data_IF_486719073809
#
_entry.id   IF_486719073809
#
_cell.length_a   1.000
_cell.length_b   1.000
_cell.length_c   1.000
_cell.angle_alpha   90.00
_cell.angle_beta   90.00
_cell.angle_gamma   90.00
#
_symmetry.space_group_name_H-M   'P 1'
#
loop_
_entity.id
_entity.type
_entity.pdbx_description
1 polymer ?
#
# COMPACT_ATOMS: atom_id res chain seq x y z
N UNK A 1 -0.19 14.14 8.22
CA UNK A 1 -0.17 12.96 7.19
C UNK A 1 -0.12 11.76 8.39
N UNK A 2 1.10 11.31 9.06
CA UNK A 2 0.66 10.36 9.58
C UNK A 2 -0.19 10.08 10.85
N UNK A 3 -0.95 11.35 11.46
CA UNK A 3 -2.27 11.54 12.19
C UNK A 3 -3.39 10.91 11.37
N UNK A 4 -3.66 11.55 10.64
CA UNK A 4 -4.25 10.82 9.55
C UNK A 4 -4.55 9.28 9.19
N UNK A 5 -3.33 8.77 8.93
CA UNK A 5 -3.13 7.40 8.36
C UNK A 5 -3.41 6.53 9.71
N UNK A 6 -2.75 7.56 10.76
CA UNK A 6 -3.02 6.41 12.27
C UNK A 6 -4.89 6.22 12.37
N UNK A 7 -5.61 7.15 12.38
CA UNK A 7 -6.95 7.54 12.46
C UNK A 7 -7.56 5.97 12.08
N UNK A 8 -7.40 5.24 11.03
CA UNK A 8 -7.88 4.00 10.34
C UNK A 8 -8.04 3.14 11.40
N UNK A 9 -8.41 1.79 10.94
CA UNK A 9 -8.18 0.67 11.34
C UNK A 9 -7.09 0.34 11.26
N UNK A 10 -6.72 0.15 10.07
CA UNK A 10 -5.33 0.10 9.39
C UNK A 10 -4.09 1.35 9.26
N UNK A 11 -3.63 1.01 9.46
CA UNK A 11 -2.43 2.16 9.42
C UNK A 11 -1.17 1.84 7.80
N UNK A 12 -0.83 2.32 7.06
CA UNK A 12 0.33 2.58 5.86
C UNK A 12 1.50 2.87 7.48
N UNK A 13 2.48 1.73 7.23
CA UNK A 13 3.68 1.63 7.56
C UNK A 13 4.80 2.58 6.33
N UNK A 14 4.40 3.67 6.07
CA UNK A 14 5.03 4.48 4.60
C UNK A 14 6.46 4.82 4.78
N UNK A 15 6.85 4.58 6.03
CA UNK A 15 8.41 4.66 5.84
C UNK A 15 9.24 3.25 5.88
N UNK A 16 8.81 2.36 6.34
CA UNK A 16 9.08 1.20 6.12
C UNK A 16 9.11 0.62 4.66
N UNK A 17 8.09 0.47 4.09
CA UNK A 17 7.65 0.43 2.72
C UNK A 17 8.79 1.34 1.72
N UNK A 18 8.62 2.97 1.58
CA UNK A 18 9.07 3.69 0.92
C UNK A 18 10.65 3.66 1.12
N UNK A 19 10.84 3.63 2.37
CA UNK A 19 12.26 4.10 2.77
C UNK A 19 13.39 3.30 3.41
N UNK A 20 12.51 2.21 3.77
CA UNK A 20 13.37 0.68 3.99
C UNK A 20 13.38 -0.45 3.28
N UNK A 21 11.47 -0.42 2.23
CA UNK A 21 11.53 -1.18 1.36
C UNK A 21 11.56 -2.75 1.68
N UNK A 22 10.94 -2.63 3.02
CA UNK A 22 10.07 -3.66 3.52
C UNK A 22 8.99 -4.44 2.54
N UNK A 23 8.78 -5.47 2.90
CA UNK A 23 7.27 -5.92 1.78
C UNK A 23 6.22 -5.29 3.15
N UNK A 24 5.32 -4.67 1.72
CA UNK A 24 4.07 -4.49 2.05
C UNK A 24 3.04 -5.01 3.29
N UNK A 25 3.05 -4.45 4.24
CA UNK A 25 2.08 -4.74 5.83
C UNK A 25 1.12 -3.90 6.22
N UNK A 26 0.05 -4.31 6.43
CA UNK A 26 -0.57 -3.24 7.54
C UNK A 26 -0.23 -3.38 8.86
N UNK A 27 0.06 -2.40 9.32
CA UNK A 27 -0.13 -2.37 11.12
C UNK A 27 -1.63 -1.72 11.79
N UNK A 28 -1.95 -2.18 12.95
CA UNK A 28 -2.91 -1.31 13.59
C UNK A 28 -2.85 0.18 13.64
N UNK A 29 -4.13 0.66 13.45
CA UNK A 29 -4.31 1.96 13.46
C UNK A 29 -5.08 1.64 14.79
N UNK A 30 -5.62 3.53 14.69
CA UNK A 30 -6.07 3.82 16.55
C UNK A 30 -7.91 3.32 16.15
N UNK A 31 -8.27 3.02 14.88
CA UNK A 31 -9.63 2.90 14.58
C UNK A 31 -10.56 3.65 15.18
N UNK A 32 -10.29 5.36 15.09
CA UNK A 32 -11.09 6.36 15.05
C UNK A 32 -12.30 6.61 14.40
N UNK A 33 -12.22 6.33 13.20
CA UNK A 33 -13.19 6.60 12.19
C UNK A 33 -14.08 5.49 12.55
N UNK A 34 -13.83 3.93 12.72
CA UNK A 34 -14.55 2.87 13.25
C UNK A 34 -15.46 2.99 14.36
N UNK A 35 -14.97 4.10 15.29
CA UNK A 35 -15.86 4.23 16.75
C UNK A 35 -16.44 5.13 16.97
N UNK A 36 -16.29 6.36 15.68
CA UNK A 36 -17.12 7.25 14.85
C UNK A 36 -18.04 7.45 14.71
N UNK A 37 -17.86 6.01 12.99
CA UNK A 37 -19.21 5.99 12.26
C UNK A 37 -19.28 4.73 11.88
N UNK A 38 -18.61 3.37 12.77
CA UNK A 38 -18.99 2.26 12.29
C UNK A 38 -18.08 1.96 11.27
N UNK A 39 -17.16 2.61 10.38
CA UNK A 39 -16.91 2.34 8.43
C UNK A 39 -15.20 2.00 9.14
N UNK A 40 -15.01 0.64 8.83
CA UNK A 40 -13.33 0.01 8.67
C UNK A 40 -13.28 0.55 7.11
N UNK A 41 -11.84 1.55 7.91
CA UNK A 41 -11.37 1.79 6.82
C UNK A 41 -10.20 2.03 7.05
N UNK A 42 -9.00 1.54 6.58
CA UNK A 42 -7.80 2.06 5.87
C UNK A 42 -7.77 4.06 5.42
N UNK A 43 -6.87 4.83 6.20
CA UNK A 43 -6.75 5.95 5.82
C UNK A 43 -5.27 6.09 5.25
N UNK A 44 -5.43 6.87 3.84
CA UNK A 44 -4.07 6.68 2.72
C UNK A 44 -3.92 8.42 2.44
N UNK A 45 -3.18 9.14 3.41
CA UNK A 45 -3.26 10.24 2.91
C UNK A 45 -2.10 10.70 1.95
N UNK A 46 -2.14 11.80 0.95
CA UNK A 46 -1.11 12.39 0.05
C UNK A 46 -1.54 10.73 -1.04
N UNK A 47 -2.81 11.02 -1.43
CA UNK A 47 -3.14 10.08 -2.37
C UNK A 47 -2.82 10.02 -3.54
N UNK A 48 -2.59 11.10 -4.18
CA UNK A 48 -2.14 12.14 -5.24
C UNK A 48 -0.62 12.24 -5.67
N UNK A 49 0.00 11.80 -4.66
CA UNK A 49 1.45 12.09 -4.63
C UNK A 49 1.82 11.79 -5.96
N UNK A 50 2.94 13.36 -6.40
CA UNK A 50 3.94 12.53 -7.92
C UNK A 50 5.03 13.36 -7.60
N UNK A 51 5.75 12.94 -6.46
CA UNK A 51 7.09 13.82 -6.20
C UNK A 51 8.18 12.68 -7.05
N UNK A 52 8.10 11.96 -7.49
CA UNK A 52 8.97 10.89 -7.30
C UNK A 52 9.65 10.78 -9.30
N UNK A 53 8.93 11.84 -9.96
CA UNK A 53 9.54 12.04 -11.39
C UNK A 53 9.39 10.95 -11.89
N UNK A 54 10.74 9.56 -11.86
CA UNK A 54 11.01 8.42 -12.53
C UNK A 54 10.20 7.55 -12.06
N UNK A 55 9.45 7.58 -10.84
CA UNK A 55 8.72 6.59 -9.89
C UNK A 55 7.39 6.91 -9.70
N UNK A 56 6.20 6.19 -9.35
CA UNK A 56 5.54 6.34 -9.03
C UNK A 56 5.66 6.54 -7.02
N UNK A 57 5.13 7.36 -7.23
CA UNK A 57 4.92 7.96 -5.46
C UNK A 57 3.54 8.30 -4.94
N UNK A 58 2.50 7.65 -5.85
CA UNK A 58 0.95 8.22 -5.47
C UNK A 58 0.37 6.94 -4.28
N UNK A 59 -0.36 7.39 -3.56
CA UNK A 59 -1.11 6.78 -2.72
C UNK A 59 -0.41 6.52 -1.48
N UNK A 60 0.60 7.90 -1.03
CA UNK A 60 1.07 7.63 0.43
C UNK A 60 2.73 7.29 -0.12
N UNK A 61 3.22 7.80 -1.41
CA UNK A 61 4.86 7.61 -1.57
C UNK A 61 5.06 6.46 -1.68
N UNK A 62 4.16 5.18 -1.57
CA UNK A 62 4.30 3.37 -1.90
C UNK A 62 3.96 3.38 -3.45
N UNK A 63 3.50 4.19 -4.34
CA UNK A 63 2.81 3.48 -5.60
C UNK A 63 1.64 2.67 -5.58
N UNK A 64 0.97 2.65 -6.69
CA UNK A 64 -0.15 2.08 -7.13
C UNK A 64 -0.15 0.37 -6.62
N UNK A 65 1.22 -0.30 -7.24
CA UNK A 65 1.92 -1.51 -7.64
C UNK A 65 1.86 -2.50 -5.37
N UNK A 66 2.50 -1.50 -5.11
CA UNK A 66 2.55 -1.92 -3.48
C UNK A 66 1.13 -1.50 -2.77
N UNK A 67 0.66 -0.71 -3.21
CA UNK A 67 -0.78 -0.25 -2.75
C UNK A 67 -2.04 -1.47 -3.09
N UNK A 68 -1.90 -2.13 -4.11
CA UNK A 68 -2.11 -3.24 -4.51
C UNK A 68 -1.88 -4.57 -3.58
N UNK A 69 -0.65 -4.93 -3.31
CA UNK A 69 -0.40 -5.96 -2.38
C UNK A 69 -1.04 -5.83 -1.01
N UNK A 70 -1.18 -4.76 -0.42
CA UNK A 70 -1.50 -4.35 1.11
C UNK A 70 -3.19 -4.16 0.61
N UNK A 71 -3.46 -3.89 -0.48
CA UNK A 71 -4.94 -4.30 -0.64
C UNK A 71 -5.41 -5.80 -0.87
N UNK A 72 -4.65 -6.94 -1.21
CA UNK A 72 -4.83 -8.26 -1.07
C UNK A 72 -4.71 -8.66 0.72
N UNK A 73 -4.34 -7.90 1.56
CA UNK A 73 -3.89 -8.33 2.72
C UNK A 73 -5.11 -7.54 3.92
N UNK A 74 -5.75 -6.76 3.59
CA UNK A 74 -7.18 -5.98 4.12
C UNK A 74 -8.53 -7.20 4.31
N UNK A 75 -8.83 -6.99 5.71
CA UNK A 75 -10.02 -7.75 5.81
C UNK A 75 -11.24 -7.37 5.10
N UNK A 76 -12.10 -8.44 4.48
CA UNK A 76 -13.18 -8.16 3.96
C UNK A 76 -14.09 -6.97 5.09
N UNK A 77 -14.63 -6.29 4.10
CA UNK A 77 -15.36 -4.90 4.51
C UNK A 77 -14.85 -4.06 5.04
N UNK A 78 -13.58 -4.05 4.40
CA UNK A 78 -12.70 -2.86 4.93
C UNK A 78 -12.31 -2.06 3.49
N UNK A 79 -12.49 -0.80 3.66
CA UNK A 79 -11.78 0.26 2.16
C UNK A 79 -10.87 0.77 2.75
N UNK A 80 -10.39 1.69 1.60
CA UNK A 80 -9.21 2.56 1.63
C UNK A 80 -10.12 3.80 1.43
N UNK A 81 -9.65 4.66 1.94
CA UNK A 81 -9.68 5.92 2.46
C UNK A 81 -8.34 6.86 1.74
N UNK A 82 -8.49 7.35 0.66
CA UNK A 82 -7.14 7.91 -0.02
C UNK A 82 -7.58 9.40 0.56
N UNK A 83 -6.63 10.23 0.84
CA UNK A 83 -6.24 11.50 0.93
C UNK A 83 -5.60 12.36 0.33
N UNK A 84 -5.89 13.07 -1.03
CA UNK A 84 -4.80 14.08 -2.02
C UNK A 84 -4.28 15.24 -1.13
N UNK A 85 -3.13 14.97 -1.41
CA UNK A 85 -2.02 16.23 -1.01
C UNK A 85 -3.08 17.81 -0.65
N UNK A 86 -2.64 18.71 0.42
CA UNK A 86 -3.42 19.50 0.54
C UNK A 86 -5.02 19.77 0.45
N UNK A 87 -5.69 18.75 1.03
CA UNK A 87 -7.22 18.10 1.16
C UNK A 87 -7.19 17.52 2.13
N UNK A 88 -8.61 17.85 2.68
CA UNK A 88 -8.80 16.96 4.27
C UNK A 88 -10.51 16.89 4.11
N UNK A 89 -10.91 15.60 4.30
CA UNK A 89 -12.11 15.46 4.83
C UNK A 89 -12.35 15.63 6.44
N UNK A 90 -13.83 16.35 6.72
CA UNK A 90 -14.06 17.37 7.73
C UNK A 90 -15.52 16.49 8.36
N UNK A 91 -14.98 15.58 9.14
CA UNK A 91 -16.71 14.85 10.01
C UNK A 91 -17.09 15.80 10.92
N UNK A 92 -18.34 16.57 10.81
CA UNK A 92 -19.36 17.18 11.91
C UNK A 92 -20.35 15.91 12.33
N UNK A 93 -20.04 15.54 13.36
CA UNK A 93 -21.23 15.34 14.32
C UNK A 93 -22.22 15.41 14.57
N UNK A 94 -21.86 17.37 15.36
CA UNK A 94 -23.07 17.45 15.54
C UNK A 94 -23.70 18.12 13.90
N UNK A 95 -23.83 17.84 13.47
CA UNK A 95 -24.37 19.05 12.21
C UNK A 95 -24.46 17.33 11.27
N UNK A 96 -23.73 16.35 11.51
CA UNK A 96 -24.13 14.52 11.09
C UNK A 96 -23.95 15.02 9.73
N UNK A 97 -22.83 15.77 9.57
CA UNK A 97 -22.34 15.97 7.74
C UNK A 97 -20.69 15.98 7.68
N UNK A 98 -20.18 15.49 6.65
CA UNK A 98 -18.81 15.43 5.53
C UNK A 98 -18.34 16.56 4.42
N UNK A 99 -17.35 16.90 4.83
CA UNK A 99 -17.06 18.14 3.78
C UNK A 99 -15.89 17.28 3.40
N UNK A 100 -15.36 17.97 1.97
CA UNK A 100 -14.25 17.58 1.37
C UNK A 100 -13.72 19.04 1.57
N UNK A 101 -12.38 19.43 1.92
CA UNK A 101 -11.54 20.95 1.58
C UNK A 101 -10.62 20.39 1.35
N UNK A 102 -9.92 22.32 0.65
CA UNK A 102 -8.55 22.19 0.31
C UNK A 102 -8.48 22.13 -1.23
N UNK A 103 -7.66 21.28 -1.95
CA UNK A 103 -7.63 21.51 -3.19
C UNK A 103 -7.51 20.06 -3.99
N UNK A 104 -7.75 19.61 -3.17
CA UNK A 104 -7.63 17.80 -4.42
C UNK A 104 -9.49 17.38 -3.90
N UNK A 105 -8.96 15.91 -3.62
CA UNK A 105 -9.94 14.85 -3.68
C UNK A 105 -10.13 14.52 -2.11
N UNK A 106 -10.79 13.20 -1.65
CA UNK A 106 -10.83 12.68 -0.81
C UNK A 106 -11.55 11.05 -1.78
N UNK A 107 -11.12 10.00 -1.88
CA UNK A 107 -11.19 9.14 -2.42
C UNK A 107 -11.51 7.57 -1.57
N UNK A 108 -12.58 6.60 -1.85
CA UNK A 108 -13.01 5.51 -1.66
C UNK A 108 -12.47 4.42 -2.72
N UNK A 109 -11.94 4.09 -1.69
CA UNK A 109 -11.51 2.79 -3.01
C UNK A 109 -11.79 1.30 -1.94
N UNK A 110 -12.58 0.77 -2.62
CA UNK A 110 -13.07 -0.50 -2.92
C UNK A 110 -12.43 -2.33 -3.08
N UNK A 111 -11.68 -2.76 -2.49
CA UNK A 111 -10.80 -3.85 -3.20
C UNK A 111 -11.59 -4.55 -3.81
N UNK A 112 -11.18 -4.78 -5.34
CA UNK A 112 -11.93 -5.60 -6.21
C UNK A 112 -13.20 -4.88 -6.78
N UNK A 113 -13.61 -3.63 -6.21
CA UNK A 113 -14.64 -3.13 -6.82
C UNK A 113 -14.89 -2.07 -7.48
N UNK A 114 -13.53 -0.74 -7.24
CA UNK A 114 -13.45 0.21 -7.97
C UNK A 114 -13.03 1.48 -6.98
N UNK A 115 -12.97 2.16 -6.99
CA UNK A 115 -13.12 4.04 -6.47
C UNK A 115 -13.76 4.96 -7.08
N UNK A 116 -14.22 5.54 -5.84
CA UNK A 116 -15.09 6.54 -6.56
C UNK A 116 -14.21 8.49 -5.49
N UNK A 117 -14.34 9.38 -6.22
CA UNK A 117 -13.24 10.02 -5.52
C UNK A 117 -14.80 11.07 -5.10
N UNK A 118 -14.48 12.33 -4.50
CA UNK A 118 -15.61 13.75 -3.77
C UNK A 118 -14.50 14.52 -3.64
N UNK A 119 -14.73 15.43 -4.59
CA UNK A 119 -14.10 16.82 -4.52
C UNK A 119 -14.16 17.83 -3.88
N UNK A 120 -12.98 18.81 -3.21
CA UNK A 120 -13.08 19.84 -2.91
C UNK A 120 -14.35 20.75 -2.90
N UNK A 121 -15.17 20.83 -1.91
CA UNK A 121 -16.64 21.35 -2.37
C UNK A 121 -17.67 20.74 -1.99
N UNK A 122 -17.16 19.31 -2.05
CA UNK A 122 -18.29 18.36 -1.93
C UNK A 122 -18.99 18.31 -0.21
N UNK A 123 -20.00 18.38 -0.32
CA UNK A 123 -20.98 18.19 1.40
C UNK A 123 -22.15 17.33 0.91
N UNK A 124 -22.10 16.56 1.75
CA UNK A 124 -22.99 15.26 1.99
C UNK A 124 -23.39 14.94 3.65
N UNK A 125 -24.18 13.86 3.72
CA UNK A 125 -24.55 13.41 5.01
C UNK A 125 -23.73 12.71 5.33
N UNK A 126 -23.25 12.33 6.56
CA UNK A 126 -22.54 11.31 7.19
C UNK A 126 -23.10 9.47 6.78
N UNK A 127 -24.61 9.67 6.83
CA UNK A 127 -25.10 8.45 6.23
C UNK A 127 -24.78 8.47 4.84
N UNK A 128 -25.12 9.59 4.00
CA UNK A 128 -24.59 9.03 2.82
C UNK A 128 -23.60 8.51 2.38
N UNK A 129 -22.30 9.68 3.05
CA UNK A 129 -20.68 9.35 2.98
C UNK A 129 -20.68 7.75 3.17
N UNK A 130 -21.00 7.41 4.36
CA UNK A 130 -21.03 5.63 4.88
C UNK A 130 -22.09 4.80 3.75
N UNK A 131 -22.86 5.27 2.96
CA UNK A 131 -23.05 4.20 2.07
C UNK A 131 -22.73 4.27 1.10
N UNK A 132 -21.20 4.83 1.02
CA UNK A 132 -20.68 4.31 -0.22
C UNK A 132 -19.56 3.77 0.21
N UNK A 133 -19.93 2.82 1.61
CA UNK A 133 -19.06 1.89 1.67
C UNK A 133 -19.41 0.43 1.82
N UNK A 134 -21.12 0.49 1.50
CA UNK A 134 -21.83 -0.64 1.34
C UNK A 134 -21.47 -1.76 0.31
N UNK A 135 -20.34 -1.31 -0.38
CA UNK A 135 -20.25 -2.44 -1.77
C UNK A 135 -18.93 -3.24 -1.22
N UNK A 136 -18.17 -2.83 0.67
CA UNK A 136 -16.96 -3.53 1.07
C UNK A 136 -17.96 -4.41 2.33
N UNK A 137 -19.00 -3.60 2.65
CA UNK A 137 -20.00 -4.49 3.36
C UNK A 137 -20.56 -6.13 2.39
N UNK A 138 -19.72 -7.09 2.72
CA UNK A 138 -20.81 -8.34 2.06
C UNK A 138 -19.56 -8.61 0.78
N UNK A 139 -18.82 -7.85 -0.10
CA UNK A 139 -18.23 -8.76 -0.76
C UNK A 139 -17.28 -9.71 -0.32
N UNK A 140 -17.54 -11.24 -0.51
CA UNK A 140 -16.31 -12.17 -0.31
C UNK A 140 -15.41 -11.87 -1.92
N UNK A 141 -14.09 -11.72 -0.80
CA UNK A 141 -13.26 -11.45 -1.87
C UNK A 141 -12.77 -12.53 -2.60
N UNK A 142 -13.13 -12.11 -4.59
CA UNK A 142 -12.53 -13.53 -5.01
C UNK A 142 -10.98 -13.86 -5.05
N UNK A 143 -11.04 -14.58 -4.31
CA UNK A 143 -9.41 -15.69 -4.32
C UNK A 143 -9.03 -15.91 -5.59
N UNK A 144 -7.80 -14.56 -6.07
CA UNK A 144 -7.64 -14.78 -7.15
C UNK A 144 -6.52 -15.99 -6.88
N UNK A 145 -6.51 -17.18 -7.63
CA UNK A 145 -5.45 -18.70 -7.53
C UNK A 145 -4.33 -17.73 -7.02
N UNK A 146 -3.28 -18.24 -5.66
CA UNK A 146 -2.51 -17.94 -5.42
C UNK A 146 -1.69 -18.24 -7.04
N UNK A 147 -1.42 -17.63 -7.96
CA UNK A 147 -0.41 -17.83 -9.22
C UNK A 147 0.83 -18.21 -8.87
N UNK A 148 0.84 -19.02 -7.40
CA UNK A 148 2.36 -19.27 -7.21
C UNK A 148 2.28 -20.63 -8.26
N UNK A 149 1.87 -20.25 -9.88
CA UNK A 149 2.59 -20.95 -11.21
C UNK A 149 4.25 -20.80 -10.46
N UNK A 150 4.74 -21.38 -9.54
CA UNK A 150 6.11 -21.67 -9.90
C UNK A 150 6.75 -21.93 -11.39
N UNK A 151 7.22 -21.42 -12.07
CA UNK A 151 7.83 -21.71 -13.22
C UNK A 151 8.94 -22.53 -13.37
N UNK A 152 8.83 -24.10 -13.57
CA UNK A 152 9.82 -24.51 -13.56
C UNK A 152 11.15 -24.23 -13.70
N UNK A 153 12.07 -23.95 -12.55
CA UNK A 153 13.15 -23.11 -12.22
C UNK A 153 13.54 -24.19 -13.40
N UNK A 154 14.23 -24.21 -14.71
CA UNK A 154 15.43 -24.72 -15.06
C UNK A 154 16.47 -25.18 -14.08
N UNK A 155 16.44 -26.86 -14.45
CA UNK A 155 18.26 -26.74 -13.21
C UNK A 155 19.08 -26.58 -13.80
N UNK A 156 19.77 -26.43 -12.90
CA UNK A 156 20.47 -24.85 -13.14
C UNK A 156 21.60 -25.54 -13.95
N UNK A 157 22.34 -24.48 -14.92
CA UNK A 157 23.27 -24.81 -15.50
C UNK A 157 24.67 -24.80 -14.70
N UNK A 158 25.66 -26.00 -14.83
CA UNK A 158 26.59 -25.99 -13.77
C UNK A 158 27.69 -24.47 -13.65
N UNK A 159 27.83 -24.14 -13.27
CA UNK A 159 28.52 -23.23 -12.35
C UNK A 159 28.70 -21.71 -12.59
N UNK A 160 27.07 -21.01 -12.21
CA UNK A 160 26.77 -19.95 -11.85
C UNK A 160 27.16 -20.38 -9.98
N UNK A 161 27.31 -20.16 -8.71
CA UNK A 161 27.13 -19.87 -7.73
C UNK A 161 26.02 -18.52 -7.51
N UNK A 162 24.69 -19.66 -7.23
CA UNK A 162 23.73 -18.83 -6.74
C UNK A 162 23.92 -18.05 -5.65
N UNK A 163 24.73 -18.22 -4.94
CA UNK A 163 25.33 -17.14 -3.77
C UNK A 163 25.52 -15.95 -4.37
N UNK A 164 27.00 -16.08 -5.47
CA UNK A 164 27.02 -14.69 -5.55
C UNK A 164 26.22 -14.10 -6.55
N UNK A 165 25.15 -14.34 -7.36
CA UNK A 165 24.38 -14.24 -8.50
C UNK A 165 23.31 -13.43 -7.38
N UNK A 166 22.94 -13.78 -5.91
CA UNK A 166 22.22 -13.28 -5.42
C UNK A 166 22.55 -12.20 -4.75
N UNK A 167 23.82 -11.99 -4.32
CA UNK A 167 24.80 -11.09 -3.61
C UNK A 167 24.92 -9.97 -4.67
N UNK A 168 25.49 -9.95 -5.82
CA UNK A 168 24.82 -8.86 -6.60
C UNK A 168 23.53 -8.68 -7.23
N UNK A 169 22.73 -9.24 -7.31
CA UNK A 169 21.31 -8.59 -6.91
C UNK A 169 21.24 -7.52 -6.14
N UNK A 170 21.62 -8.05 -4.78
CA UNK A 170 21.43 -7.65 -3.14
C UNK A 170 22.27 -5.99 -3.83
N UNK A 171 23.69 -6.13 -3.93
CA UNK A 171 24.54 -4.72 -4.52
C UNK A 171 23.95 -4.22 -5.54
N UNK A 172 22.86 -4.57 -6.75
CA UNK A 172 22.60 -3.81 -7.42
C UNK A 172 21.47 -3.08 -6.83
N UNK A 173 20.30 -3.74 -6.22
CA UNK A 173 18.81 -3.09 -5.33
C UNK A 173 19.83 -1.97 -4.25
N UNK A 174 21.06 -2.22 -3.49
CA UNK A 174 21.45 -0.87 -2.63
C UNK A 174 22.13 0.28 -3.62
N UNK A 175 22.57 -0.13 -4.79
CA UNK A 175 23.03 1.10 -5.38
C UNK A 175 21.89 1.68 -6.08
N UNK A 176 20.61 0.65 -6.46
CA UNK A 176 19.44 1.72 -6.86
C UNK A 176 18.67 2.57 -5.73
N UNK A 177 18.79 1.78 -4.56
CA UNK A 177 18.48 2.81 -3.29
C UNK A 177 19.13 4.21 -3.19
N UNK A 178 20.17 4.08 -3.19
CA UNK A 178 21.54 5.03 -3.22
C UNK A 178 21.09 6.20 -3.93
N UNK A 179 20.88 6.12 -5.59
CA UNK A 179 20.27 6.83 -6.55
C UNK A 179 18.62 7.21 -6.43
N UNK A 180 18.30 7.01 -5.44
CA UNK A 180 16.37 7.42 -5.35
C UNK A 180 16.09 6.50 -6.21
N UNK A 181 16.26 5.34 -6.92
CA UNK A 181 15.63 4.86 -7.72
C UNK A 181 14.97 3.34 -7.14
N UNK A 182 13.56 3.52 -6.94
CA UNK A 182 12.96 3.38 -5.94
C UNK A 182 12.22 1.48 -7.13
N UNK A 183 12.12 2.22 -7.70
CA UNK A 183 11.07 0.98 -8.80
C UNK A 183 12.08 0.00 -9.71
N UNK A 184 13.41 0.56 -9.75
CA UNK A 184 14.35 -0.39 -9.97
C UNK A 184 15.00 -1.59 -8.80
N UNK A 185 15.11 -0.96 -7.93
CA UNK A 185 14.90 -1.63 -6.23
C UNK A 185 14.09 -2.60 -5.57
N UNK A 186 12.93 -2.24 -6.44
CA UNK A 186 11.22 -3.38 -6.22
C UNK A 186 11.68 -4.18 -7.18
N UNK A 187 11.97 -3.98 -8.50
CA UNK A 187 12.28 -4.85 -9.60
C UNK A 187 13.31 -6.11 -9.03
N UNK A 188 14.24 -5.68 -8.17
CA UNK A 188 15.57 -6.67 -8.20
C UNK A 188 15.20 -7.13 -6.98
N UNK A 189 13.86 -6.59 -5.91
CA UNK A 189 13.42 -7.41 -5.08
C UNK A 189 13.03 -8.31 -5.71
N UNK A 190 11.50 -8.11 -6.25
CA UNK A 190 11.20 -8.87 -7.03
C UNK A 190 11.56 -10.24 -7.67
N UNK A 191 12.64 -9.63 -8.22
CA UNK A 191 13.54 -11.03 -9.02
C UNK A 191 14.32 -11.94 -8.16
N UNK A 192 14.72 -11.05 -6.76
CA UNK A 192 15.68 -12.00 -5.85
C UNK A 192 14.53 -13.15 -5.30
N UNK A 193 13.37 -12.63 -5.14
CA UNK A 193 12.14 -13.60 -4.39
C UNK A 193 11.93 -14.54 -5.38
N UNK A 194 11.90 -14.21 -6.93
CA UNK A 194 11.57 -15.07 -7.44
C UNK A 194 12.43 -15.98 -7.93
N UNK A 195 13.83 -15.94 -7.22
CA UNK A 195 14.61 -17.17 -7.06
C UNK A 195 14.26 -18.22 -6.02
N UNK A 196 13.66 -17.87 -5.42
CA UNK A 196 13.36 -18.64 -3.70
C UNK A 196 13.95 -18.01 -2.82
N UNK A 197 14.54 -16.44 -3.09
CA UNK A 197 15.27 -16.57 -1.68
C UNK A 197 14.52 -15.13 -1.05
N UNK A 198 14.72 -15.58 0.22
CA UNK A 198 14.01 -14.28 0.73
C UNK A 198 14.78 -13.56 1.66
N UNK A 199 14.67 -12.35 1.77
CA UNK A 199 15.33 -10.95 2.24
C UNK A 199 14.78 -10.71 3.22
N UNK A 200 15.48 -10.62 4.22
CA UNK A 200 15.59 -9.76 5.11
C UNK A 200 16.30 -8.72 5.71
N UNK A 201 16.04 -7.24 5.82
CA UNK A 201 16.59 -6.18 5.69
C UNK A 201 16.75 -5.77 6.86
N UNK A 202 17.69 -5.91 7.30
CA UNK A 202 18.35 -5.51 8.52
C UNK A 202 19.54 -4.38 8.42
N UNK A 203 18.95 -3.22 9.66
CA UNK A 203 20.13 -1.98 9.65
C UNK A 203 21.40 -2.00 9.35
N UNK A 204 22.26 -3.18 9.82
CA UNK A 204 23.82 -3.59 8.49
C UNK A 204 23.85 -4.08 7.86
N UNK A 205 22.63 -4.02 6.99
CA UNK A 205 22.99 -5.23 5.59
C UNK A 205 21.43 -6.02 5.19
N UNK A 206 21.34 -6.25 3.98
CA UNK A 206 20.24 -7.47 3.87
C UNK A 206 20.76 -8.61 3.97
N UNK A 207 20.20 -9.46 4.97
CA UNK A 207 20.54 -11.01 5.02
C UNK A 207 19.59 -11.81 4.31
N UNK A 208 20.33 -12.56 3.42
CA UNK A 208 19.31 -13.93 2.62
C UNK A 208 19.31 -15.01 2.91
N UNK A 209 18.06 -15.81 2.72
CA UNK A 209 17.70 -17.67 2.86
C UNK A 209 17.37 -18.22 1.17
N UNK A 210 17.66 -19.30 1.24
CA UNK A 210 16.91 -19.82 0.31
C UNK A 210 15.54 -20.49 0.90
N UNK A 211 14.62 -20.41 0.40
CA UNK A 211 13.38 -21.21 0.85
C UNK A 211 13.25 -22.67 0.18
N UNK A 212 13.26 -23.53 1.41
CA UNK A 212 13.57 -24.88 1.39
C UNK A 212 12.20 -25.20 0.70
#
# INVERSE_FOLDING_TARGET
>A
SAAAAASGRHTIPVYEIYKAGTNPVWLDGLNIMGALTGLAVAIVPHWNNNEGATHDTSRCFIGEGRLQQLERALPDGAAILGIDEHSALTIDLGANSVTVGGKGAVTIRIPGIGETALHSGATESLAAFAARFGAAAGAPRAALPATEALLPVPASAPGVDVSVAVEQLIELRATARAERRFSDADALRAAIEALGVELVDEPTGARWSLRS
#
